data_IF_231185935434
#
_entry.id   IF_231185935434
#
_cell.length_a   1.000
_cell.length_b   1.000
_cell.length_c   1.000
_cell.angle_alpha   90.00
_cell.angle_beta   90.00
_cell.angle_gamma   90.00
#
_symmetry.space_group_name_H-M   'P 1'
#
loop_
_entity.id
_entity.type
_entity.pdbx_description
1 polymer ?
#
# COMPACT_ATOMS: atom_id res chain seq x y z
N UNK A 1 -2.42 -16.59 1.46
CA UNK A 1 -3.01 -15.61 1.86
C UNK A 1 -2.35 -14.31 1.38
N UNK A 2 -3.43 -13.42 1.04
CA UNK A 2 -2.84 -11.93 0.23
C UNK A 2 -2.13 -11.12 0.95
N UNK A 3 -3.09 -10.30 2.27
CA UNK A 3 -2.73 -9.50 3.17
C UNK A 3 -1.69 -9.75 4.02
N UNK A 4 -1.04 -10.86 3.92
CA UNK A 4 0.91 -11.41 4.65
C UNK A 4 1.32 -11.15 3.82
N UNK A 5 1.34 -11.42 2.30
CA UNK A 5 2.67 -10.95 1.15
C UNK A 5 2.48 -9.38 0.91
N UNK A 6 1.56 -8.57 0.95
CA UNK A 6 1.46 -7.24 0.50
C UNK A 6 1.88 -6.54 1.63
N UNK A 7 1.52 -6.91 2.79
CA UNK A 7 2.11 -6.71 4.31
C UNK A 7 3.32 -6.66 4.39
N UNK A 8 4.39 -7.96 3.83
CA UNK A 8 5.71 -8.40 3.86
C UNK A 8 6.10 -7.83 2.86
N UNK A 9 6.26 -7.18 1.77
CA UNK A 9 6.24 -6.50 0.70
C UNK A 9 6.86 -4.95 1.14
N UNK A 10 5.39 -4.37 1.89
CA UNK A 10 5.31 -3.26 2.69
C UNK A 10 6.29 -3.00 3.73
N UNK A 11 6.71 -4.08 4.38
CA UNK A 11 7.80 -4.16 5.43
C UNK A 11 9.23 -4.09 4.72
N UNK A 12 9.07 -5.12 3.85
CA UNK A 12 10.24 -5.10 3.46
C UNK A 12 10.91 -3.58 2.88
N UNK A 13 10.20 -2.95 2.02
CA UNK A 13 10.15 -1.77 1.22
C UNK A 13 10.45 -0.71 2.36
N UNK A 14 10.10 -0.27 3.28
CA UNK A 14 10.03 0.31 4.72
C UNK A 14 11.28 -0.03 5.58
N UNK A 15 11.59 -1.45 5.35
CA UNK A 15 13.11 -1.90 5.91
C UNK A 15 14.28 -1.15 5.21
N UNK A 16 14.47 -0.80 3.95
CA UNK A 16 14.73 -0.78 2.78
C UNK A 16 15.15 0.71 2.91
N UNK A 17 13.82 1.11 2.55
CA UNK A 17 14.03 2.46 2.93
C UNK A 17 14.30 3.23 4.37
N UNK A 18 14.87 2.31 5.19
CA UNK A 18 15.17 2.53 6.46
C UNK A 18 16.82 2.98 6.81
N UNK A 19 17.32 1.13 6.01
CA UNK A 19 19.02 1.06 5.87
C UNK A 19 19.21 1.86 5.17
N UNK A 20 18.46 2.38 3.96
CA UNK A 20 19.07 3.13 2.82
C UNK A 20 19.68 4.45 3.24
N UNK A 21 20.27 4.58 3.79
CA UNK A 21 21.15 6.32 3.36
C UNK A 21 22.14 6.34 2.24
N UNK A 22 21.92 5.55 1.31
CA UNK A 22 22.58 5.48 -0.04
C UNK A 22 22.29 4.38 -1.03
N UNK A 23 21.08 5.03 -1.58
CA UNK A 23 19.93 3.87 -2.21
C UNK A 23 20.83 4.45 -3.65
N UNK A 24 21.33 3.73 -4.67
CA UNK A 24 21.69 4.46 -6.09
C UNK A 24 20.40 4.90 -6.82
N UNK A 25 20.03 5.77 -7.43
CA UNK A 25 18.89 6.10 -7.83
C UNK A 25 18.45 5.01 -8.98
N UNK A 26 18.88 3.66 -9.29
CA UNK A 26 18.23 2.57 -9.45
C UNK A 26 17.74 1.98 -8.29
N UNK A 27 18.52 1.99 -7.59
CA UNK A 27 17.55 1.06 -6.17
C UNK A 27 16.44 1.81 -6.21
N UNK A 28 16.14 3.18 -5.75
CA UNK A 28 15.46 3.99 -5.58
C UNK A 28 13.98 4.07 -6.64
N UNK A 29 14.28 3.83 -7.54
CA UNK A 29 13.69 3.76 -8.65
C UNK A 29 12.97 1.84 -8.30
N UNK A 30 14.01 1.20 -8.01
CA UNK A 30 13.01 -0.55 -7.77
C UNK A 30 12.38 -0.27 -6.86
N UNK A 31 12.59 0.20 -5.31
CA UNK A 31 11.80 0.14 -4.39
C UNK A 31 10.49 0.88 -5.06
N UNK A 32 10.28 2.22 -5.53
CA UNK A 32 9.32 2.93 -6.19
C UNK A 32 8.64 2.23 -6.82
N UNK A 33 8.88 1.30 -7.80
CA UNK A 33 8.15 0.29 -9.18
C UNK A 33 7.72 -0.72 -8.04
N UNK A 34 8.18 -1.23 -6.68
CA UNK A 34 7.77 -2.65 -6.17
C UNK A 34 6.21 -1.97 -5.14
N UNK A 35 6.24 -0.51 -5.13
CA UNK A 35 5.90 0.13 -4.06
C UNK A 35 4.50 0.76 -4.74
N UNK A 36 4.44 1.00 -5.98
CA UNK A 36 3.61 0.92 -7.04
C UNK A 36 2.78 -0.22 -7.23
N UNK A 37 3.39 -1.41 -7.03
CA UNK A 37 2.83 -2.58 -7.80
C UNK A 37 2.04 -2.81 -6.65
N UNK A 38 2.86 -3.04 -5.02
CA UNK A 38 2.06 -3.16 -3.94
C UNK A 38 0.42 -2.14 -4.16
N UNK A 39 0.78 -0.71 -3.97
CA UNK A 39 -0.34 0.04 -4.14
C UNK A 39 -1.81 -0.33 -5.47
N UNK A 40 -1.23 -1.01 -6.25
CA UNK A 40 -2.10 -1.40 -7.56
C UNK A 40 -2.85 -2.33 -6.94
N UNK A 41 -2.02 -3.91 -6.76
CA UNK A 41 -3.01 -4.61 -5.72
C UNK A 41 -3.41 -4.38 -4.66
N UNK A 42 -3.16 -3.83 -3.47
CA UNK A 42 -4.06 -2.76 -2.76
C UNK A 42 -5.77 -2.87 -3.18
N UNK A 43 -5.09 -1.45 -4.41
CA UNK A 43 -6.32 -1.12 -4.54
C UNK A 43 -7.54 -2.09 -5.74
N UNK A 44 -6.82 -3.18 -6.78
CA UNK A 44 -7.58 -3.90 -7.00
C UNK A 44 -8.21 -4.60 -6.04
N UNK A 45 -8.21 -4.73 -4.83
CA UNK A 45 -8.65 -5.81 -3.92
C UNK A 45 -9.61 -4.62 -3.16
N UNK A 46 -8.95 -3.38 -2.85
CA UNK A 46 -10.33 -2.73 -2.33
C UNK A 46 -11.09 -1.99 -2.74
N UNK A 47 -11.60 -2.09 -3.87
CA UNK A 47 -12.80 -1.66 -4.31
C UNK A 47 -13.64 -2.68 -4.00
N UNK A 48 -14.38 -2.71 -3.06
CA UNK A 48 -15.99 -3.48 -3.55
C UNK A 48 -16.48 -3.60 -4.61
N UNK A 49 -16.82 -4.74 -5.31
CA UNK A 49 -16.86 -4.82 -6.54
C UNK A 49 -18.01 -3.52 -7.41
N UNK A 50 -17.72 -3.15 -7.91
CA UNK A 50 -18.60 -2.23 -8.76
C UNK A 50 -18.99 -3.00 -9.72
N UNK A 51 -19.56 -4.36 -9.59
CA UNK A 51 -20.89 -4.81 -10.18
C UNK A 51 -21.83 -4.15 -10.41
N UNK A 52 -22.40 -3.49 -11.26
CA UNK A 52 -23.70 -3.18 -12.10
C UNK A 52 -24.53 -4.68 -12.26
N UNK A 53 -24.63 -5.40 -11.29
CA UNK A 53 -25.61 -6.41 -11.14
C UNK A 53 -26.79 -6.64 -10.26
N UNK A 54 -27.95 -6.62 -11.01
CA UNK A 54 -29.20 -6.72 -9.28
C UNK A 54 -28.60 -7.53 -8.80
N UNK A 55 -29.35 -7.25 -7.09
CA UNK A 55 -30.06 -8.27 -6.49
C UNK A 55 -30.05 -7.87 -5.48
N UNK A 56 -30.95 -6.85 -4.62
CA UNK A 56 -31.51 -7.80 -3.82
C UNK A 56 -30.85 -9.06 -2.28
N UNK A 57 -29.82 -8.71 -1.83
CA UNK A 57 -29.50 -9.73 -0.66
C UNK A 57 -28.18 -8.98 0.04
N UNK A 58 -27.89 -7.62 -0.22
CA UNK A 58 -26.79 -7.59 0.83
C UNK A 58 -26.72 -7.49 2.66
N UNK A 59 -26.14 -8.79 2.70
CA UNK A 59 -26.00 -8.80 3.88
C UNK A 59 -25.07 -7.94 3.99
N UNK A 60 -24.73 -6.97 4.42
CA UNK A 60 -22.99 -6.48 4.70
C UNK A 60 -22.38 -7.25 5.10
N UNK A 61 -22.02 -8.08 4.78
CA UNK A 61 -20.68 -8.97 4.94
C UNK A 61 -19.22 -7.84 5.10
N UNK A 62 -19.31 -7.85 6.59
CA UNK A 62 -18.45 -6.84 7.23
C UNK A 62 -16.91 -7.72 6.85
N UNK A 63 -16.50 -7.01 5.76
CA UNK A 63 -14.93 -7.85 5.67
C UNK A 63 -13.50 -7.09 6.01
N UNK A 64 -13.46 -7.16 7.36
CA UNK A 64 -12.72 -6.41 8.27
C UNK A 64 -10.87 -5.77 7.12
N UNK A 65 -10.96 -6.86 6.50
CA UNK A 65 -9.55 -6.95 6.01
C UNK A 65 -9.79 -5.42 4.68
N UNK A 66 -11.07 -5.53 3.83
CA UNK A 66 -11.15 -4.62 3.07
C UNK A 66 -11.41 -3.21 3.48
N UNK A 67 -11.63 -2.97 4.84
CA UNK A 67 -11.96 -2.00 5.27
C UNK A 67 -10.28 -0.95 5.64
N UNK A 68 -9.73 -2.16 6.14
CA UNK A 68 -8.15 -2.20 6.63
C UNK A 68 -7.51 -1.35 5.11
N UNK A 69 -7.96 -2.10 3.96
CA UNK A 69 -7.18 -1.55 3.48
C UNK A 69 -7.44 -0.63 2.67
N UNK A 70 -8.88 -0.02 2.30
CA UNK A 70 -9.60 1.28 1.96
C UNK A 70 -8.93 2.48 3.18
N UNK A 71 -8.61 1.94 4.20
CA UNK A 71 -7.94 2.82 5.06
C UNK A 71 -6.25 3.45 4.84
N UNK A 72 -6.00 2.47 4.90
CA UNK A 72 -4.07 2.29 4.01
C UNK A 72 -3.63 2.69 2.75
N UNK A 73 -4.43 2.40 1.99
CA UNK A 73 -4.29 2.71 0.23
C UNK A 73 -4.06 4.20 0.23
N UNK A 74 -4.50 5.03 0.86
CA UNK A 74 -4.01 6.75 1.10
C UNK A 74 -3.05 6.58 1.51
N UNK A 75 -2.54 6.40 2.43
CA UNK A 75 -1.32 6.32 3.23
C UNK A 75 0.04 5.55 2.10
N UNK A 76 -0.42 4.55 1.12
CA UNK A 76 0.64 4.57 0.42
C UNK A 76 0.39 4.94 -0.87
N UNK A 77 -0.43 5.55 -0.85
CA UNK A 77 0.02 6.77 -2.03
C UNK A 77 0.67 7.81 -1.65
N UNK A 78 0.62 8.54 -0.85
CA UNK A 78 1.17 9.54 0.63
C UNK A 78 2.95 9.11 0.23
N UNK A 79 3.10 7.70 0.58
CA UNK A 79 4.23 7.23 0.68
C UNK A 79 5.05 6.92 -0.65
N UNK A 80 3.88 6.55 -2.07
CA UNK A 80 4.51 6.51 -3.41
C UNK A 80 4.49 7.90 -3.86
N UNK A 81 4.49 9.07 -3.33
CA UNK A 81 4.63 10.37 -3.85
C UNK A 81 5.83 11.04 -2.92
N UNK A 82 5.75 10.81 -2.09
CA UNK A 82 7.00 11.14 -1.35
C UNK A 82 8.47 10.27 -1.87
N UNK A 83 8.23 9.51 -1.87
CA UNK A 83 9.14 8.44 -2.64
C UNK A 83 9.62 8.96 -4.22
N UNK A 84 8.74 9.88 -4.56
CA UNK A 84 8.78 10.20 -6.43
C UNK A 84 9.40 12.03 -6.22
N UNK A 85 9.73 11.73 -4.74
CA UNK A 85 10.02 13.47 -4.99
C UNK A 85 11.41 13.53 -3.95
N UNK A 86 11.97 12.05 -3.81
CA UNK A 86 13.15 11.23 -3.03
C UNK A 86 12.97 12.03 -1.32
N UNK A 87 11.70 12.01 -0.76
CA UNK A 87 11.33 12.52 0.59
C UNK A 87 11.73 11.52 1.55
N UNK A 88 12.75 11.06 1.74
CA UNK A 88 12.66 9.91 2.54
C UNK A 88 11.91 9.75 3.78
N UNK A 89 11.82 10.90 4.22
CA UNK A 89 11.35 10.93 5.52
C UNK A 89 10.10 10.78 5.75
N UNK A 90 9.32 11.70 4.39
CA UNK A 90 7.74 11.25 4.95
C UNK A 90 7.13 9.85 3.82
N UNK A 91 8.56 9.50 3.16
CA UNK A 91 7.78 8.16 2.99
C UNK A 91 7.57 7.15 4.28
N UNK A 92 8.62 7.28 4.69
CA UNK A 92 8.65 6.17 5.87
C UNK A 92 7.34 6.63 6.89
N UNK A 93 7.37 8.19 7.23
CA UNK A 93 6.24 8.43 8.16
C UNK A 93 4.60 7.67 7.26
N UNK A 94 4.53 8.28 6.05
CA UNK A 94 3.36 7.90 5.31
C UNK A 94 2.95 5.99 5.22
N UNK A 95 4.36 5.32 5.21
CA UNK A 95 4.67 4.20 5.33
C UNK A 95 3.98 3.33 6.39
N UNK A 96 4.51 3.85 7.76
CA UNK A 96 4.44 3.57 8.69
C UNK A 96 3.27 3.64 9.66
N UNK A 97 2.48 4.82 8.97
CA UNK A 97 0.79 5.14 9.14
C UNK A 97 -0.14 4.03 8.41
N UNK A 98 0.41 3.59 6.99
CA UNK A 98 -0.54 2.74 6.43
C UNK A 98 0.06 1.41 7.09
N UNK A 99 1.15 1.10 7.54
CA UNK A 99 1.31 -0.43 8.06
C UNK A 99 0.30 -0.43 9.58
N UNK A 100 -0.04 0.96 9.98
CA UNK A 100 -0.93 0.64 11.46
C UNK A 100 -2.52 1.12 11.17
N UNK A 101 -2.73 1.10 9.74
CA UNK A 101 -4.18 1.33 9.37
C UNK A 101 -4.31 -0.42 8.75
N UNK A 102 -2.96 -1.36 8.02
CA UNK A 102 -3.60 -2.49 7.98
C UNK A 102 -4.07 -3.70 8.91
#
# INVERSE_FOLDING_TARGET
>A
MWYGNTKTLLESALRQLDLGASASDEDWKAQTDVVETCLSEMLEKSVPGLSPHHSVDSRYVHRPAIDKLNRAVPHVQAMLAAMRTQDRTEALKHGAEAMRRL
#
